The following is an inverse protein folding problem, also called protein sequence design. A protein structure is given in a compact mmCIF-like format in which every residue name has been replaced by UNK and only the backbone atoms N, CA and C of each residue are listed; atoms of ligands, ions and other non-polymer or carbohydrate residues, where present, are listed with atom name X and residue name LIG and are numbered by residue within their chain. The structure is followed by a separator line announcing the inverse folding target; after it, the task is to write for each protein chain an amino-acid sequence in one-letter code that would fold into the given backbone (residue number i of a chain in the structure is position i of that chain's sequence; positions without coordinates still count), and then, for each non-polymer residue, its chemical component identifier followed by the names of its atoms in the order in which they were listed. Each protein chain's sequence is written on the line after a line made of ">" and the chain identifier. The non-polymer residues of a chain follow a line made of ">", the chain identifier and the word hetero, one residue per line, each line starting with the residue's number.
data_IF_814824370386
#
_entry.id   IF_814824370386
#
_cell.length_a   1.000
_cell.length_b   1.000
_cell.length_c   1.000
_cell.angle_alpha   90.00
_cell.angle_beta   90.00
_cell.angle_gamma   90.00
#
_symmetry.space_group_name_H-M   'P 1'
#
loop_
_entity.id
_entity.type
_entity.pdbx_description
1 polymer ?
#
# COMPACT_ATOMS: atom_id res chain seq x y z
N UNK A 1 -5.66 9.32 -10.59
CA UNK A 1 -5.19 7.76 -10.57
C UNK A 1 -6.12 7.27 -9.29
N UNK A 2 -6.32 6.30 -9.23
CA UNK A 2 -7.36 5.87 -8.17
C UNK A 2 -6.88 6.20 -6.43
N UNK A 3 -5.70 6.62 -6.76
CA UNK A 3 -4.50 6.33 -5.39
C UNK A 3 -4.82 7.89 -5.40
N UNK A 4 -4.53 9.14 -6.10
CA UNK A 4 -4.58 10.03 -5.72
C UNK A 4 -6.30 10.23 -5.24
N UNK A 5 -7.06 9.87 -5.90
CA UNK A 5 -8.05 10.19 -5.54
C UNK A 5 -8.59 9.61 -4.22
N UNK A 6 -8.41 8.52 -3.41
CA UNK A 6 -8.79 8.58 -2.28
C UNK A 6 -8.02 8.60 -0.96
N UNK A 7 -6.59 8.40 -1.07
CA UNK A 7 -5.35 9.29 -0.31
C UNK A 7 -5.02 10.53 -0.61
N UNK A 8 -5.10 11.18 -1.40
CA UNK A 8 -4.63 12.77 -1.57
C UNK A 8 -3.41 12.69 -1.42
N UNK A 9 -3.07 14.18 -0.39
CA UNK A 9 -1.31 13.45 -0.53
C UNK A 9 -0.88 12.87 0.88
N UNK A 10 -1.31 11.60 1.37
CA UNK A 10 -1.06 10.91 2.60
C UNK A 10 -0.31 10.18 2.03
N UNK A 11 -0.35 9.66 0.94
CA UNK A 11 0.70 8.12 0.21
C UNK A 11 1.58 8.98 -1.01
N UNK A 12 2.17 8.80 -1.15
CA UNK A 12 3.19 8.47 -3.00
C UNK A 12 3.01 7.50 -3.99
N UNK A 13 3.32 7.26 -4.75
CA UNK A 13 3.35 6.22 -5.39
C UNK A 13 4.56 6.56 -5.63
N UNK A 14 5.96 5.56 -5.29
CA UNK A 14 7.19 5.50 -5.85
C UNK A 14 7.59 4.21 -6.74
N UNK A 15 6.92 3.60 -7.36
CA UNK A 15 7.06 2.92 -8.71
C UNK A 15 6.77 3.31 -9.70
N UNK A 16 7.51 2.79 -10.91
CA UNK A 16 7.17 3.02 -11.76
C UNK A 16 5.77 1.95 -12.43
N UNK A 17 5.19 2.78 -13.44
CA UNK A 17 3.69 2.18 -13.96
C UNK A 17 4.56 0.55 -15.19
N UNK A 18 5.08 -0.21 -14.86
CA UNK A 18 5.80 -1.37 -15.05
C UNK A 18 5.45 -2.26 -14.73
N UNK A 19 5.03 -3.50 -14.85
CA UNK A 19 4.66 -4.68 -13.98
C UNK A 19 3.09 -5.16 -13.25
N UNK A 20 3.05 -5.61 -12.44
CA UNK A 20 1.75 -5.76 -11.61
C UNK A 20 1.42 -5.59 -10.44
N UNK A 21 2.23 -4.52 -9.66
CA UNK A 21 2.19 -3.95 -8.85
C UNK A 21 2.50 -2.43 -8.83
N UNK A 22 2.11 -1.59 -7.69
CA UNK A 22 2.74 -0.38 -7.41
C UNK A 22 3.27 -0.70 -6.13
N UNK A 23 4.18 0.50 -5.72
CA UNK A 23 4.75 1.19 -4.15
C UNK A 23 3.94 2.34 -3.50
N UNK A 24 3.66 2.30 -2.51
CA UNK A 24 2.88 3.59 -1.76
C UNK A 24 4.10 3.36 -0.82
N UNK A 25 4.66 4.85 -0.47
CA UNK A 25 5.06 5.63 0.59
C UNK A 25 4.85 6.64 1.50
N UNK A 26 4.67 6.46 2.43
CA UNK A 26 4.33 7.59 3.64
C UNK A 26 5.44 7.91 4.93
N UNK A 27 5.00 9.05 5.66
CA UNK A 27 6.34 8.96 6.26
C UNK A 27 5.85 9.58 7.91
N UNK A 28 4.79 9.76 8.39
CA UNK A 28 3.86 9.75 9.21
C UNK A 28 2.42 8.97 9.16
N UNK A 29 1.81 8.51 10.67
CA UNK A 29 0.62 7.69 10.59
C UNK A 29 0.99 6.39 10.91
N UNK A 30 0.02 5.59 10.44
CA UNK A 30 -0.15 4.20 10.58
C UNK A 30 1.32 3.19 10.46
N UNK A 31 1.61 1.96 11.16
CA UNK A 31 2.51 1.35 10.98
C UNK A 31 1.94 0.49 9.50
N UNK A 32 3.27 0.25 8.28
CA UNK A 32 3.02 -1.03 7.13
C UNK A 32 2.53 -1.72 7.76
N UNK A 33 2.77 -2.73 8.98
CA UNK A 33 2.34 -4.00 9.80
C UNK A 33 1.29 -4.02 10.14
N UNK A 34 0.81 -2.53 10.59
CA UNK A 34 -0.39 -2.54 11.45
C UNK A 34 -1.73 -2.46 9.77
N UNK A 35 -1.16 -1.51 9.44
CA UNK A 35 -2.22 -1.40 7.95
C UNK A 35 -2.46 -2.83 7.00
N UNK A 36 -1.39 -3.36 6.90
CA UNK A 36 -1.22 -4.66 6.11
C UNK A 36 -2.40 -5.82 7.17
N UNK A 37 -2.12 -5.94 8.61
CA UNK A 37 -3.16 -6.75 8.81
C UNK A 37 -4.63 -6.35 8.92
N UNK A 38 -4.90 -4.68 9.06
CA UNK A 38 -6.54 -4.30 8.65
C UNK A 38 -6.72 -4.89 7.59
N UNK A 39 -5.96 -4.73 6.64
CA UNK A 39 -6.35 -4.62 4.57
C UNK A 39 -6.65 -6.57 4.87
N UNK A 40 -6.18 -7.00 5.69
CA UNK A 40 -6.03 -8.90 5.63
C UNK A 40 -7.20 -8.92 5.93
N UNK A 41 -7.83 -8.60 7.07
CA UNK A 41 -9.31 -8.53 8.10
C UNK A 41 -10.19 -8.39 7.18
N UNK A 42 -10.12 -7.81 6.03
CA UNK A 42 -11.08 -7.34 5.06
C UNK A 42 -10.83 -7.84 3.63
N UNK A 43 -10.05 -9.09 3.73
CA UNK A 43 -9.78 -10.26 2.44
C UNK A 43 -8.89 -8.92 1.61
N UNK A 44 -8.00 -8.16 1.74
CA UNK A 44 -7.29 -7.45 0.57
C UNK A 44 -5.67 -7.88 1.40
N UNK A 45 -4.77 -8.43 0.17
CA UNK A 45 -3.59 -8.77 0.79
C UNK A 45 -2.89 -7.47 -0.01
N UNK A 46 -2.19 -6.86 1.23
CA UNK A 46 -1.24 -5.67 1.33
C UNK A 46 -0.05 -6.13 1.84
N UNK A 47 1.15 -6.47 1.16
CA UNK A 47 2.33 -6.29 1.55
C UNK A 47 3.27 -5.37 2.39
N UNK A 48 3.71 -5.45 3.53
CA UNK A 48 5.04 -4.11 4.03
C UNK A 48 6.27 -4.30 3.31
N UNK A 49 6.69 -3.38 3.14
CA UNK A 49 8.17 -3.04 2.49
C UNK A 49 9.27 -3.59 3.37
N UNK A 50 9.00 -3.89 4.64
CA UNK A 50 9.71 -4.57 5.52
C UNK A 50 10.05 -6.28 5.09
N UNK A 51 8.98 -6.74 4.29
CA UNK A 51 9.06 -8.03 4.00
C UNK A 51 10.04 -8.32 3.21
N UNK A 52 10.75 -7.36 2.62
CA UNK A 52 11.69 -7.27 1.57
C UNK A 52 13.33 -6.49 2.43
N UNK A 53 13.13 -6.16 3.48
CA UNK A 53 14.30 -5.59 3.91
C UNK A 53 14.72 -7.24 4.36
N UNK A 54 15.74 -6.51 4.80
CA UNK A 54 16.88 -7.13 5.98
C UNK A 54 16.80 -7.11 7.18
N UNK A 55 17.07 -8.43 8.40
CA UNK A 55 16.37 -7.96 9.49
C UNK A 55 17.46 -6.97 10.34
N UNK A 56 18.55 -7.30 9.68
CA UNK A 56 19.64 -6.45 10.38
C UNK A 56 19.61 -5.10 9.50
N UNK A 57 19.74 -4.95 8.77
CA UNK A 57 19.13 -3.67 8.74
C UNK A 57 18.48 -2.86 7.87
N UNK A 58 17.37 -2.06 8.72
CA UNK A 58 16.73 -1.17 8.77
C UNK A 58 16.98 0.26 9.00
N UNK A 59 17.22 0.83 7.91
CA UNK A 59 17.65 2.24 7.89
C UNK A 59 16.41 3.19 7.55
N UNK A 60 15.28 2.96 7.09
CA UNK A 60 14.03 3.79 6.57
C UNK A 60 13.72 4.51 7.74
N UNK A 61 13.11 5.19 7.88
CA UNK A 61 12.75 6.36 8.33
C UNK A 61 10.89 6.68 8.04
N UNK A 62 10.68 6.06 6.76
CA UNK A 62 9.41 5.94 6.29
C UNK A 62 8.70 4.41 5.86
N UNK A 63 7.53 4.79 6.09
CA UNK A 63 6.53 3.42 5.91
C UNK A 63 6.03 3.08 4.24
N UNK A 64 5.87 2.06 4.20
CA UNK A 64 5.60 1.51 2.84
C UNK A 64 4.95 0.28 2.48
N UNK A 65 3.83 -0.23 1.71
CA UNK A 65 3.62 -1.34 1.39
C UNK A 65 3.62 -1.38 -0.23
N UNK A 66 3.86 -3.13 -0.55
CA UNK A 66 3.31 -3.03 -2.51
C UNK A 66 2.09 -3.79 -2.29
N UNK A 67 1.34 -3.33 -3.44
CA UNK A 67 0.09 -3.08 -3.81
C UNK A 67 0.23 -4.36 -5.33
N UNK A 68 -0.21 -5.53 -5.47
CA UNK A 68 -0.33 -6.17 -6.54
C UNK A 68 -1.98 -5.84 -7.23
N UNK A 69 -1.96 -5.52 -8.31
CA UNK A 69 -3.24 -5.45 -9.46
C UNK A 69 -3.03 -6.50 -10.25
N UNK A 70 -2.29 -7.55 -10.33
CA UNK A 70 -2.24 -8.46 -11.11
C UNK A 70 -3.29 -9.55 -11.64
N UNK A 71 -4.26 -9.50 -10.78
CA UNK A 71 -5.45 -10.57 -10.40
C UNK A 71 -6.75 -9.57 -10.21
N UNK A 72 -6.41 -8.37 -10.46
CA UNK A 72 -7.86 -7.56 -10.03
C UNK A 72 -8.41 -7.00 -11.09
N UNK A 73 -9.66 -7.23 -11.45
CA UNK A 73 -10.56 -6.64 -12.90
C UNK A 73 -10.36 -5.15 -12.57
N UNK A 74 -10.17 -4.47 -13.55
CA UNK A 74 -9.95 -3.21 -13.93
C UNK A 74 -10.97 -2.37 -13.25
N UNK A 75 -12.53 -2.90 -13.21
CA UNK A 75 -13.36 -2.09 -12.54
C UNK A 75 -13.27 -1.96 -11.15
N UNK A 76 -12.90 -2.78 -10.26
CA UNK A 76 -12.64 -3.27 -9.36
C UNK A 76 -11.49 -2.30 -8.37
N UNK A 77 -10.94 -2.02 -9.21
CA UNK A 77 -9.60 -1.27 -8.40
C UNK A 77 -9.75 0.11 -7.86
N UNK A 78 -10.79 0.86 -8.43
CA UNK A 78 -11.08 2.31 -7.78
C UNK A 78 -11.82 1.82 -6.39
N UNK A 79 -12.91 0.87 -6.43
CA UNK A 79 -13.55 0.56 -5.11
C UNK A 79 -12.61 -0.21 -3.86
N UNK A 80 -11.49 -1.03 -4.22
CA UNK A 80 -11.10 -1.55 -3.83
C UNK A 80 -9.60 -0.81 -3.23
N UNK A 81 -9.56 0.19 -3.19
CA UNK A 81 -8.52 1.06 -3.07
C UNK A 81 -9.79 2.12 -2.46
N UNK A 82 -10.53 2.27 -2.79
CA UNK A 82 -11.11 2.94 -1.32
C UNK A 82 -11.34 2.44 -0.14
N UNK A 83 -11.67 1.14 0.04
CA UNK A 83 -11.47 0.10 0.84
C UNK A 83 -10.15 0.03 1.84
N UNK A 84 -9.27 0.44 1.49
CA UNK A 84 -8.10 0.36 1.74
C UNK A 84 -7.61 1.63 2.39
N UNK A 85 -7.89 2.88 2.00
CA UNK A 85 -7.93 4.25 2.40
C UNK A 85 -8.29 4.04 3.60
N UNK A 86 -9.76 3.88 3.68
CA UNK A 86 -10.41 3.71 4.91
C UNK A 86 -10.12 2.80 5.95
N UNK A 87 -8.44 1.80 5.77
CA UNK A 87 -8.11 1.65 6.95
C UNK A 87 -6.42 2.05 6.93
N UNK A 88 -6.56 3.44 6.78
CA UNK A 88 -5.57 4.13 6.65
C UNK A 88 -5.22 4.86 7.77
N UNK A 89 -6.51 4.81 8.55
CA UNK A 89 -6.87 6.01 9.63
C UNK A 89 -6.32 5.99 11.18
#
# INVERSE_FOLDING_TARGET
>A
MAIEKHFGDKVKVISQAAGLHITLKWQQGIDETEWTQRAKIRGIVLRPMSFYEHPEYKVRDWQGVVLGYGNVALGEIDALVEQISELFE
#
